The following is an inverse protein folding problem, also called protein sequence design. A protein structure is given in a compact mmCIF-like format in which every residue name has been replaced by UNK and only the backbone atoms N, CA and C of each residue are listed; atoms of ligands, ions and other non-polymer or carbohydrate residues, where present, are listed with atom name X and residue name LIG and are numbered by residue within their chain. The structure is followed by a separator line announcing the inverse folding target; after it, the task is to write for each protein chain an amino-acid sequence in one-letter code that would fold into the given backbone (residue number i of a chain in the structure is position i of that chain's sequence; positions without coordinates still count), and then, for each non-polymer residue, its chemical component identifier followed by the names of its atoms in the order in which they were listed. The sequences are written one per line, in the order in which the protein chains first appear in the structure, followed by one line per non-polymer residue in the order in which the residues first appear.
data_IF_661363556560
#
_entry.id   IF_661363556560
#
_cell.length_a   1.000
_cell.length_b   1.000
_cell.length_c   1.000
_cell.angle_alpha   90.00
_cell.angle_beta   90.00
_cell.angle_gamma   90.00
#
_symmetry.space_group_name_H-M   'P 1'
#
loop_
_entity.id
_entity.type
_entity.pdbx_description
1 polymer ?
#
# COMPACT_ATOMS: atom_id res chain seq x y z
N UNK A 1 5.73 -7.87 -0.39
CA UNK A 1 4.83 -8.20 -1.41
C UNK A 1 3.71 -8.74 -1.40
N UNK A 2 2.53 -8.28 -1.92
CA UNK A 2 1.32 -8.64 -2.05
C UNK A 2 0.85 -8.70 -3.47
N UNK A 3 -0.64 -9.76 -3.85
CA UNK A 3 -0.77 -9.69 -5.11
C UNK A 3 -2.47 -9.52 -4.71
N UNK A 4 -2.77 -8.67 -5.71
CA UNK A 4 -4.77 -8.24 -5.81
C UNK A 4 -5.47 -9.49 -6.27
N UNK A 5 -6.50 -10.04 -6.19
CA UNK A 5 -7.32 -11.10 -6.88
C UNK A 5 -7.42 -10.94 -8.18
N UNK A 6 -7.06 -9.56 -8.68
CA UNK A 6 -7.07 -9.32 -10.17
C UNK A 6 -5.42 -9.34 -10.45
N UNK A 7 -5.04 -10.11 -9.85
CA UNK A 7 -3.29 -10.69 -10.43
C UNK A 7 -2.45 -9.09 -10.26
N UNK A 8 -2.45 -7.95 -10.12
CA UNK A 8 -1.60 -7.31 -10.03
C UNK A 8 -0.82 -7.32 -8.86
N UNK A 9 0.45 -7.46 -8.97
CA UNK A 9 1.31 -7.45 -7.76
C UNK A 9 2.02 -6.07 -7.23
N UNK A 10 2.35 -5.92 -6.22
CA UNK A 10 2.98 -5.07 -5.47
C UNK A 10 3.92 -5.09 -4.45
N UNK A 11 4.77 -4.10 -4.23
CA UNK A 11 5.83 -4.11 -3.37
C UNK A 11 6.02 -3.22 -2.54
N UNK A 12 5.62 -3.08 -1.23
CA UNK A 12 5.40 -1.70 -0.67
C UNK A 12 6.54 -1.70 0.69
N UNK A 13 7.51 -0.59 0.91
CA UNK A 13 8.03 -0.55 2.12
C UNK A 13 7.63 0.56 3.03
N UNK A 14 7.52 -0.02 4.44
CA UNK A 14 6.60 1.01 5.09
C UNK A 14 8.28 1.69 5.68
N UNK A 15 9.05 2.87 5.60
CA UNK A 15 10.05 3.37 6.02
C UNK A 15 9.98 3.72 7.07
N UNK A 16 9.07 4.57 7.43
CA UNK A 16 9.01 5.05 8.98
C UNK A 16 7.09 4.87 8.97
N UNK A 17 6.69 6.00 10.05
CA UNK A 17 5.62 6.17 10.55
C UNK A 17 4.79 7.42 9.48
N UNK A 18 5.38 7.93 8.50
CA UNK A 18 4.66 8.77 7.23
C UNK A 18 5.27 8.28 6.17
N UNK A 19 6.18 7.32 5.60
CA UNK A 19 6.90 7.25 4.71
C UNK A 19 6.51 6.21 3.99
N UNK A 20 6.05 5.69 2.79
CA UNK A 20 6.39 5.03 2.01
C UNK A 20 7.50 5.05 0.60
N UNK A 21 7.89 3.70 0.41
CA UNK A 21 8.49 4.03 -0.88
C UNK A 21 7.39 2.14 -1.54
N UNK A 22 7.19 2.45 -2.81
CA UNK A 22 6.68 1.08 -3.46
C UNK A 22 7.21 1.06 -5.14
N UNK A 23 6.86 -0.30 -5.41
CA UNK A 23 6.92 -0.74 -6.95
C UNK A 23 6.08 -1.64 -7.34
N UNK A 24 5.13 -1.01 -8.17
CA UNK A 24 4.33 -2.24 -9.60
C UNK A 24 4.93 -3.00 -9.86
N UNK A 25 4.93 -4.36 -9.61
CA UNK A 25 5.46 -5.72 -10.02
C UNK A 25 4.75 -6.29 -10.93
N UNK A 26 3.65 -6.02 -11.39
CA UNK A 26 2.76 -6.51 -12.63
C UNK A 26 1.29 -5.53 -12.61
N UNK A 27 0.99 -5.83 -13.80
CA UNK A 27 -0.58 -4.92 -14.31
C UNK A 27 -0.36 -3.49 -14.73
N UNK A 28 -1.33 -2.72 -15.15
CA UNK A 28 -0.99 -2.05 -16.22
C UNK A 28 0.19 -0.46 -15.92
N UNK A 29 0.18 -0.52 -14.86
CA UNK A 29 1.54 0.26 -14.46
C UNK A 29 2.48 -0.44 -14.08
N UNK A 30 3.30 -1.52 -14.70
CA UNK A 30 4.28 -2.02 -14.11
C UNK A 30 4.97 -1.47 -14.35
N UNK A 31 6.62 -1.44 -13.55
CA UNK A 31 7.65 -0.70 -13.70
C UNK A 31 7.78 0.65 -13.07
N UNK A 32 6.50 0.78 -12.88
CA UNK A 32 6.58 2.49 -11.89
C UNK A 32 6.84 2.13 -10.45
N UNK A 33 7.74 3.10 -10.12
CA UNK A 33 8.12 3.09 -8.89
C UNK A 33 8.06 4.76 -7.91
N UNK A 34 7.90 4.43 -6.98
CA UNK A 34 7.67 5.64 -5.87
C UNK A 34 8.35 5.39 -4.65
N UNK A 35 9.19 6.82 -4.29
CA UNK A 35 10.31 6.79 -2.97
C UNK A 35 9.85 8.37 -2.17
N UNK A 36 9.88 7.84 -1.38
CA UNK A 36 8.91 8.73 -0.44
C UNK A 36 7.96 9.61 0.08
N UNK A 37 7.52 8.53 -0.42
CA UNK A 37 5.71 8.55 -0.39
C UNK A 37 5.19 9.29 0.63
N UNK A 38 4.57 10.48 1.21
CA UNK A 38 4.10 10.55 2.34
C UNK A 38 3.07 9.94 2.46
N UNK A 39 2.74 9.01 3.82
CA UNK A 39 1.14 8.65 4.12
C UNK A 39 0.67 9.22 5.45
N UNK A 40 -0.38 8.97 5.78
CA UNK A 40 -1.38 8.51 6.37
C UNK A 40 -1.29 7.46 7.60
N UNK A 41 -0.92 7.16 8.35
CA UNK A 41 -1.56 5.59 9.13
C UNK A 41 -1.98 5.92 10.37
N UNK A 42 -2.92 5.33 10.22
CA UNK A 42 -4.45 4.64 11.76
C UNK A 42 -4.42 3.67 11.81
N UNK A 43 -4.19 3.05 13.33
CA UNK A 43 -4.37 1.77 13.90
C UNK A 43 -5.54 1.66 14.16
N UNK A 44 -6.09 0.85 13.46
CA UNK A 44 -7.48 0.25 14.07
C UNK A 44 -8.32 -0.95 15.05
N UNK A 45 -7.39 -1.76 15.16
CA UNK A 45 -7.10 -2.80 15.95
C UNK A 45 -5.95 -2.90 17.02
N UNK A 46 -5.96 -2.77 18.08
CA UNK A 46 -5.11 -3.10 18.84
C UNK A 46 -4.46 -4.33 18.93
N UNK A 47 -3.18 -4.37 19.13
CA UNK A 47 -2.43 -6.32 19.12
C UNK A 47 -2.83 -6.54 20.43
N UNK A 48 -3.01 -7.64 20.55
CA UNK A 48 -2.95 -8.40 22.07
C UNK A 48 -2.81 -10.00 22.21
N UNK A 49 -2.66 -10.07 23.31
CA UNK A 49 -2.21 -11.46 23.84
C UNK A 49 -3.13 -12.53 23.67
N UNK A 50 -3.48 -13.56 23.53
CA UNK A 50 -4.02 -14.45 23.64
C UNK A 50 -3.52 -15.64 25.10
N UNK A 51 -4.46 -15.30 26.28
CA UNK A 51 -3.86 -16.47 26.83
C UNK A 51 -4.40 -17.74 26.92
N UNK A 52 -5.48 -18.36 25.57
CA UNK A 52 -6.42 -19.59 25.50
C UNK A 52 -5.56 -20.47 24.57
N UNK A 53 -4.33 -19.98 23.95
CA UNK A 53 -3.27 -20.89 23.57
C UNK A 53 -1.80 -21.29 24.01
N UNK A 54 -1.67 -22.41 24.25
CA UNK A 54 -0.44 -22.89 24.76
C UNK A 54 0.71 -22.21 24.15
N UNK A 55 1.70 -21.49 24.76
CA UNK A 55 3.03 -20.56 24.40
C UNK A 55 2.48 -19.12 24.07
N UNK A 56 1.23 -18.31 24.13
CA UNK A 56 0.68 -17.18 23.91
C UNK A 56 0.97 -16.37 22.81
N UNK A 57 -0.20 -16.38 21.72
CA UNK A 57 0.00 -16.17 20.88
C UNK A 57 -0.27 -14.84 20.67
N UNK A 58 0.75 -13.74 20.24
CA UNK A 58 0.15 -12.09 20.28
C UNK A 58 -0.39 -11.77 18.83
N UNK A 59 -1.67 -11.35 18.88
CA UNK A 59 -2.00 -11.07 17.76
C UNK A 59 -1.71 -9.73 16.73
N UNK A 60 -1.02 -9.72 15.90
CA UNK A 60 -0.69 -8.27 15.17
C UNK A 60 -1.86 -7.46 15.30
N UNK A 61 -1.71 -6.14 15.51
CA UNK A 61 -2.66 -4.91 15.21
C UNK A 61 -2.90 -4.89 13.39
N UNK A 62 -3.67 -4.19 13.47
CA UNK A 62 -4.59 -3.85 12.56
C UNK A 62 -4.44 -2.37 11.94
N UNK A 63 -3.73 -1.89 10.37
CA UNK A 63 -3.71 -0.57 10.12
C UNK A 63 -4.39 0.24 8.84
N UNK A 64 -4.80 1.34 9.06
CA UNK A 64 -5.08 1.44 7.69
C UNK A 64 -4.15 2.99 7.34
N UNK A 65 -3.81 2.77 5.97
CA UNK A 65 -2.41 3.89 5.69
C UNK A 65 -3.23 4.03 4.19
N UNK A 66 -3.17 5.62 4.24
CA UNK A 66 -3.96 6.33 2.62
C UNK A 66 -2.74 7.22 2.45
N UNK A 67 -2.72 7.26 1.35
CA UNK A 67 -2.07 8.66 0.76
C UNK A 67 -2.96 9.44 -0.58
N UNK A 68 -2.09 10.65 -1.30
CA UNK A 68 -2.55 11.08 -2.30
C UNK A 68 -1.28 11.06 -2.84
N UNK A 69 -1.72 10.69 -4.38
CA UNK A 69 -0.17 10.92 -5.64
C UNK A 69 -0.05 12.24 -6.27
N UNK A 70 1.17 12.82 -6.47
CA UNK A 70 0.96 13.78 -7.94
C UNK A 70 0.05 13.58 -8.71
N UNK A 71 -0.02 12.02 -8.76
CA UNK A 71 -1.02 11.97 -10.42
C UNK A 71 -2.64 12.50 -10.04
N UNK A 72 -2.89 12.39 -8.73
CA UNK A 72 -4.27 12.68 -8.27
C UNK A 72 -4.78 11.53 -7.94
N UNK A 73 -4.21 10.06 -7.75
CA UNK A 73 -4.63 9.04 -7.58
C UNK A 73 -4.58 9.08 -5.96
N UNK A 74 -5.43 8.65 -5.50
CA UNK A 74 -5.91 8.33 -3.69
C UNK A 74 -5.93 6.45 -3.61
N UNK A 75 -4.85 6.55 -2.88
CA UNK A 75 -4.88 4.93 -2.00
C UNK A 75 -5.49 4.88 -0.50
N UNK A 76 -6.13 3.81 -0.43
CA UNK A 76 -6.28 3.45 1.14
C UNK A 76 -6.15 1.95 0.77
N UNK A 77 -5.16 1.53 2.14
CA UNK A 77 -5.54 0.58 2.99
C UNK A 77 -5.22 -0.46 3.89
N UNK A 78 -6.17 -1.30 4.13
CA UNK A 78 -6.17 -2.13 5.39
C UNK A 78 -5.69 -3.02 5.46
N UNK A 79 -4.37 -3.15 6.15
CA UNK A 79 -3.32 -3.92 6.81
C UNK A 79 -3.36 -4.96 7.42
N UNK A 80 -4.00 -6.48 7.07
CA UNK A 80 -4.55 -6.89 8.29
C UNK A 80 -3.11 -7.71 8.64
N UNK A 81 -2.39 -7.69 9.10
CA UNK A 81 -0.48 -8.58 9.75
C UNK A 81 -0.74 -10.08 10.28
N UNK A 82 -2.00 -10.58 10.76
CA UNK A 82 -2.73 -11.60 11.43
C UNK A 82 -2.91 -12.21 9.98
N UNK A 83 -3.70 -12.25 9.40
CA UNK A 83 -3.93 -12.95 8.21
C UNK A 83 -3.52 -12.89 6.97
N UNK A 84 -2.46 -12.11 7.14
CA UNK A 84 -1.96 -11.91 5.81
C UNK A 84 -2.34 -11.15 4.54
N UNK A 85 -3.12 -10.25 5.29
CA UNK A 85 -4.10 -9.79 4.51
C UNK A 85 -4.16 -8.35 3.93
N UNK A 86 -3.93 -7.48 2.63
CA UNK A 86 -3.88 -6.44 2.07
C UNK A 86 -5.29 -6.34 1.69
N UNK A 87 -6.03 -5.56 1.81
CA UNK A 87 -7.22 -4.83 1.28
C UNK A 87 -7.11 -3.51 1.21
N UNK A 88 -7.26 -3.29 -0.74
CA UNK A 88 -6.61 -2.07 -1.12
C UNK A 88 -8.39 -1.07 -1.79
N UNK A 89 -8.43 0.26 -1.97
CA UNK A 89 -9.39 0.99 -2.77
C UNK A 89 -8.20 2.30 -3.20
N UNK A 90 -8.07 1.82 -4.59
CA UNK A 90 -7.64 3.11 -5.30
C UNK A 90 -8.54 3.84 -5.89
N UNK A 91 -8.27 5.14 -6.06
CA UNK A 91 -9.31 6.01 -7.05
C UNK A 91 -8.37 6.89 -8.08
N UNK A 92 -8.54 6.08 -8.97
CA UNK A 92 -7.79 6.93 -10.22
C UNK A 92 -8.67 7.67 -11.03
N UNK A 93 -7.49 8.95 -11.19
CA UNK A 93 -7.98 9.99 -11.82
C UNK A 93 -8.22 9.20 -13.65
N UNK A 94 -9.34 9.27 -14.19
CA UNK A 94 -9.85 9.50 -15.27
C UNK A 94 -9.02 9.23 -16.08
N UNK A 95 -7.90 10.11 -16.73
CA UNK A 95 -6.39 10.11 -17.30
C UNK A 95 -5.45 8.84 -16.92
N UNK A 96 -5.41 8.54 -15.73
CA UNK A 96 -4.92 7.49 -15.60
C UNK A 96 -5.18 6.33 -15.90
N UNK A 97 -6.73 6.05 -15.98
CA UNK A 97 -7.30 4.66 -16.90
C UNK A 97 -6.98 4.74 -17.70
N UNK A 98 -7.02 5.94 -18.66
CA UNK A 98 -7.03 6.33 -20.34
C UNK A 98 -5.23 5.70 -20.55
N UNK A 99 -4.80 6.64 -19.70
CA UNK A 99 -3.18 6.12 -20.36
C UNK A 99 -2.45 5.75 -19.16
N UNK A 100 -2.50 4.60 -18.54
CA UNK A 100 -1.68 3.98 -17.29
C UNK A 100 -0.25 4.11 -18.10
N UNK A 101 0.44 4.10 -18.57
CA UNK A 101 1.71 4.24 -19.29
C UNK A 101 2.16 5.58 -18.82
N UNK A 102 1.47 6.70 -19.28
CA UNK A 102 2.31 7.89 -18.53
C UNK A 102 2.58 7.82 -17.02
N UNK A 103 2.39 6.69 -15.85
CA UNK A 103 2.92 6.72 -14.42
C UNK A 103 3.56 5.58 -14.36
N UNK A 104 3.99 5.32 -15.64
CA UNK A 104 5.42 4.06 -15.27
C UNK A 104 6.79 4.94 -15.65
N UNK A 105 6.99 5.40 -14.29
CA UNK A 105 8.39 5.63 -14.05
C UNK A 105 9.23 6.33 -12.59
N UNK A 106 9.92 6.13 -12.66
CA UNK A 106 10.72 6.77 -11.15
C UNK A 106 9.65 8.16 -10.74
N UNK A 107 9.27 8.04 -10.23
CA UNK A 107 8.32 9.38 -9.99
C UNK A 107 8.54 10.41 -9.28
N UNK A 108 9.80 9.88 -8.67
CA UNK A 108 10.05 11.09 -7.84
C UNK A 108 11.38 12.00 -8.59
N UNK A 109 11.74 11.31 -9.79
CA UNK A 109 12.40 12.21 -9.98
C UNK A 109 12.09 12.92 -11.55
N UNK A 110 10.34 13.28 -11.54
CA UNK A 110 9.75 14.03 -12.36
C UNK A 110 8.61 14.94 -11.95
N UNK A 111 8.80 15.41 -10.20
CA UNK A 111 8.11 16.39 -9.68
C UNK A 111 8.96 18.00 -9.92
N UNK A 112 9.59 17.76 -10.80
CA UNK A 112 10.25 19.68 -9.96
C UNK A 112 9.67 20.71 -11.24
#
# INVERSE_FOLDING_TARGET
MYTYSNGWSYEVYYKNNCTIDYQVRSGPMQGRMVKGQEIKIKQLKTGYVSEDLEGGSVEPPVYMVSWVEPTGTSVTQVLNLNELEVNTTIFFPHWVKKEPRKTVCVQSDHLH
#
